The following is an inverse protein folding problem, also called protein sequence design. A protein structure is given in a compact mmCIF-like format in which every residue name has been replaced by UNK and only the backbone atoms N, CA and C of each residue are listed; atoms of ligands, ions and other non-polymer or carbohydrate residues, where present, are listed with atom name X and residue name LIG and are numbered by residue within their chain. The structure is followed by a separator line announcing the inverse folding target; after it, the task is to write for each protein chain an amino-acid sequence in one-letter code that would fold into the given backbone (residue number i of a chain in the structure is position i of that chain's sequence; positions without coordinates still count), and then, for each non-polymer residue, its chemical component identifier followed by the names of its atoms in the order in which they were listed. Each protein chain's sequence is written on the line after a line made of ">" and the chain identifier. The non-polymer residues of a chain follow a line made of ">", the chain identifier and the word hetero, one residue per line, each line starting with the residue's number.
data_IF_662943348366
#
_entry.id   IF_662943348366
#
_cell.length_a   1.000
_cell.length_b   1.000
_cell.length_c   1.000
_cell.angle_alpha   90.00
_cell.angle_beta   90.00
_cell.angle_gamma   90.00
#
_symmetry.space_group_name_H-M   'P 1'
#
loop_
_entity.id
_entity.type
_entity.pdbx_description
1 polymer ?
#
# COMPACT_ATOMS: atom_id res chain seq x y z
N UNK A 1 0.82 -21.96 -3.02
CA UNK A 1 0.89 -21.28 -2.36
C UNK A 1 -0.40 -20.52 -1.16
N UNK A 2 -0.10 -21.07 0.23
CA UNK A 2 -0.69 -20.25 1.22
C UNK A 2 -1.20 -18.41 0.97
N UNK A 3 -0.47 -18.35 0.62
CA UNK A 3 -0.60 -16.67 0.48
C UNK A 3 -1.10 -16.17 -0.71
N UNK A 4 -0.77 -16.25 -1.74
CA UNK A 4 -2.01 -15.84 -3.02
C UNK A 4 -3.82 -16.62 -2.59
N UNK A 5 -4.21 -16.95 -1.74
CA UNK A 5 -5.25 -17.32 -1.34
C UNK A 5 -5.75 -16.82 -0.45
N UNK A 6 -4.77 -15.96 0.22
CA UNK A 6 -5.46 -14.96 1.46
C UNK A 6 -5.57 -13.63 0.32
N UNK A 7 -4.42 -13.73 -0.16
CA UNK A 7 -4.67 -11.80 -1.15
C UNK A 7 -5.92 -11.98 -1.62
N UNK A 8 -6.30 -13.35 -2.98
CA UNK A 8 -7.48 -13.39 -3.49
C UNK A 8 -8.81 -12.95 -2.30
N UNK A 9 -8.63 -13.61 -0.97
CA UNK A 9 -10.00 -13.25 -0.43
C UNK A 9 -9.81 -11.87 0.16
N UNK A 10 -8.90 -11.45 0.08
CA UNK A 10 -8.86 -9.74 0.58
C UNK A 10 -9.53 -8.98 -0.81
N UNK A 11 -9.14 -9.29 -1.69
CA UNK A 11 -9.70 -8.37 -2.87
C UNK A 11 -10.76 -9.07 -2.90
N UNK A 12 -11.36 -10.16 -2.78
CA UNK A 12 -12.90 -10.16 -2.48
C UNK A 12 -13.78 -9.22 -1.64
N UNK A 13 -13.07 -8.75 -0.57
CA UNK A 13 -13.33 -7.50 0.62
C UNK A 13 -12.55 -6.15 0.18
N UNK A 14 -12.54 -6.20 -1.13
CA UNK A 14 -12.56 -4.57 -1.55
C UNK A 14 -13.47 -3.97 -1.47
N UNK A 15 -13.70 -2.27 -1.13
CA UNK A 15 -14.40 -1.82 -1.36
C UNK A 15 -14.90 -1.04 -2.76
N UNK A 16 -16.15 -0.77 -3.22
CA UNK A 16 -15.94 -0.42 -4.43
C UNK A 16 -15.18 0.47 -4.85
N UNK A 17 -14.76 0.28 -6.79
CA UNK A 17 -13.41 1.36 -6.62
C UNK A 17 -13.49 3.03 -6.81
N UNK A 18 -15.29 3.27 -7.07
CA UNK A 18 -15.47 4.69 -6.63
C UNK A 18 -15.62 5.14 -5.18
N UNK A 19 -15.67 4.23 -4.49
CA UNK A 19 -15.81 4.13 -3.08
C UNK A 19 -13.94 4.69 -2.06
N UNK A 20 -13.21 3.95 -2.72
CA UNK A 20 -11.86 4.06 -2.81
C UNK A 20 -11.40 5.39 -2.49
N UNK A 21 -10.67 5.33 -1.46
CA UNK A 21 -10.05 6.66 -1.01
C UNK A 21 -8.41 7.15 -1.69
N UNK A 22 -8.83 8.66 -2.41
CA UNK A 22 -8.09 9.14 -3.29
C UNK A 22 -6.32 9.76 -2.57
N UNK A 23 -6.01 9.04 -1.29
CA UNK A 23 -5.10 9.10 -0.76
C UNK A 23 -4.69 8.80 0.86
N UNK A 24 -3.18 8.25 1.28
CA UNK A 24 -3.30 7.14 1.76
C UNK A 24 -3.44 7.98 3.09
N UNK A 25 -3.68 8.91 3.57
CA UNK A 25 -4.46 10.07 4.66
C UNK A 25 -5.49 9.82 4.86
N UNK A 26 -6.30 9.97 3.87
CA UNK A 26 -7.65 9.93 3.93
C UNK A 26 -8.20 8.24 4.06
N UNK A 27 -7.25 7.40 3.74
CA UNK A 27 -7.33 5.96 3.93
C UNK A 27 -7.42 5.62 6.00
N UNK A 28 -6.50 6.48 5.78
CA UNK A 28 -5.74 6.15 7.55
C UNK A 28 -7.54 7.00 8.29
N UNK A 29 -7.00 7.63 7.79
CA UNK A 29 -8.55 8.82 8.26
C UNK A 29 -9.87 7.36 8.61
N UNK A 30 -10.16 6.84 7.37
CA UNK A 30 -11.25 5.88 7.11
C UNK A 30 -11.18 5.22 8.37
N UNK A 31 -9.95 4.04 8.78
CA UNK A 31 -9.41 3.30 9.27
C UNK A 31 -10.14 3.77 10.92
N UNK A 32 -9.72 4.83 11.04
CA UNK A 32 -9.97 5.64 12.95
C UNK A 32 -11.58 5.74 12.42
N UNK A 33 -12.26 6.30 11.41
CA UNK A 33 -13.59 6.78 11.54
C UNK A 33 -14.50 5.20 11.34
N UNK A 34 -14.19 4.28 10.78
CA UNK A 34 -14.71 3.35 9.71
C UNK A 34 -14.30 1.60 10.48
N UNK A 35 -14.89 1.00 10.38
CA UNK A 35 -14.34 -1.11 10.48
C UNK A 35 -13.73 -1.33 9.63
N UNK A 36 -12.75 -0.83 8.90
CA UNK A 36 -12.05 -1.06 7.68
C UNK A 36 -10.79 -1.13 7.68
N UNK A 37 -9.95 -1.89 6.75
CA UNK A 37 -8.88 -2.38 7.19
C UNK A 37 -7.70 -1.69 5.81
N UNK A 38 -6.76 -0.75 5.78
CA UNK A 38 -5.73 -0.41 4.56
C UNK A 38 -4.75 -1.84 4.74
N UNK A 39 -4.50 -1.69 3.61
CA UNK A 39 -3.52 -2.29 2.78
C UNK A 39 -2.89 -1.78 2.37
N UNK A 40 -0.90 -1.60 2.73
CA UNK A 40 -0.43 -0.30 2.35
C UNK A 40 1.35 -0.93 2.75
N UNK A 41 2.10 -0.90 1.95
CA UNK A 41 3.37 -0.87 2.30
C UNK A 41 4.07 0.09 4.40
N UNK A 42 4.52 -0.69 4.83
CA UNK A 42 5.13 0.14 5.93
C UNK A 42 5.64 1.84 6.51
N UNK A 43 6.42 2.11 4.94
CA UNK A 43 7.05 3.03 5.05
C UNK A 43 6.10 4.23 4.59
N UNK A 44 4.98 4.13 3.78
CA UNK A 44 3.86 5.06 3.43
C UNK A 44 3.34 5.28 5.07
N UNK A 45 3.45 4.16 5.85
CA UNK A 45 2.52 4.54 7.59
C UNK A 45 3.19 5.43 8.36
N UNK A 46 4.77 5.15 8.14
CA UNK A 46 6.05 5.96 8.78
C UNK A 46 5.66 7.26 8.28
N UNK A 47 5.53 7.61 7.04
CA UNK A 47 6.09 8.78 6.80
C UNK A 47 4.54 9.77 7.05
N UNK A 48 3.83 8.95 7.19
CA UNK A 48 2.57 10.06 7.45
C UNK A 48 1.69 9.74 9.04
N UNK A 49 2.88 8.89 9.83
CA UNK A 49 2.29 8.55 11.09
C UNK A 49 1.75 9.76 11.86
N UNK A 50 2.09 10.89 11.63
CA UNK A 50 2.05 12.37 12.54
C UNK A 50 0.66 12.91 12.21
N UNK A 51 0.43 12.08 10.97
CA UNK A 51 -1.01 12.34 10.71
C UNK A 51 -2.60 11.86 10.73
N UNK A 52 -2.16 11.20 11.23
CA UNK A 52 -2.88 9.60 11.55
C UNK A 52 -3.43 9.98 12.96
N UNK A 53 -4.57 10.15 12.95
CA UNK A 53 -5.43 10.65 14.40
C UNK A 53 -5.72 9.69 15.42
N UNK A 54 -5.17 8.16 15.47
CA UNK A 54 -5.86 7.31 16.33
C UNK A 54 -4.54 6.33 16.44
N UNK A 55 -4.41 5.31 17.33
CA UNK A 55 -3.25 4.28 17.09
C UNK A 55 -4.04 3.12 16.67
N UNK A 56 -3.30 2.66 15.61
CA UNK A 56 -3.89 2.15 14.25
C UNK A 56 -2.60 0.73 14.97
N UNK A 57 -3.70 -0.85 14.85
CA UNK A 57 -2.84 -2.27 14.88
C UNK A 57 -2.06 -2.40 13.25
N UNK A 58 -1.40 -2.85 13.20
CA UNK A 58 -0.65 -3.50 12.26
C UNK A 58 -0.73 -4.92 12.06
N UNK A 59 -1.24 -5.49 11.19
CA UNK A 59 -0.89 -6.85 10.49
C UNK A 59 0.08 -7.29 9.55
N UNK A 60 1.49 -7.78 9.86
CA UNK A 60 2.45 -8.06 9.22
C UNK A 60 1.87 -9.66 8.04
N UNK A 61 2.01 -9.09 6.89
CA UNK A 61 1.87 -9.66 5.87
C UNK A 61 2.84 -10.91 5.35
N UNK A 62 4.16 -10.48 5.64
CA UNK A 62 5.39 -10.84 5.23
C UNK A 62 5.32 -10.66 3.67
N UNK A 63 4.92 -9.87 2.88
CA UNK A 63 5.17 -9.65 1.60
C UNK A 63 6.39 -8.76 0.98
N UNK A 64 7.39 -9.12 0.30
CA UNK A 64 8.36 -8.84 -0.06
C UNK A 64 7.74 -7.67 -1.48
N UNK A 65 8.06 -6.41 -1.38
CA UNK A 65 7.79 -5.29 -1.48
C UNK A 65 8.67 -4.67 -2.43
N UNK A 66 9.26 -4.14 -3.69
CA UNK A 66 10.26 -3.93 -4.62
C UNK A 66 9.74 -2.61 -5.15
N UNK A 67 11.13 -1.72 -4.73
CA UNK A 67 10.82 -0.49 -5.30
C UNK A 67 12.11 -0.47 -6.66
N UNK A 68 11.18 -0.26 -7.76
CA UNK A 68 11.93 0.33 -9.20
C UNK A 68 11.86 1.79 -9.67
N UNK A 69 12.55 2.16 -10.44
CA UNK A 69 12.56 3.53 -11.22
C UNK A 69 12.18 2.95 -12.78
N UNK A 70 10.87 3.86 -12.91
CA UNK A 70 10.55 3.76 -14.46
C UNK A 70 11.67 4.63 -15.19
N UNK A 71 11.69 4.09 -16.26
CA UNK A 71 12.33 4.66 -17.64
C UNK A 71 11.66 4.36 -19.04
N UNK A 72 11.93 5.22 -19.93
CA UNK A 72 11.69 5.45 -21.24
C UNK A 72 11.99 3.87 -21.72
N UNK A 73 11.53 3.33 -22.48
CA UNK A 73 11.82 2.37 -23.26
C UNK A 73 13.26 2.38 -24.26
N UNK A 74 14.30 1.85 -23.75
CA UNK A 74 15.59 1.97 -24.65
C UNK A 74 16.27 3.11 -24.07
N UNK A 75 16.00 3.85 -22.81
CA UNK A 75 16.37 4.92 -21.98
C UNK A 75 17.95 4.69 -22.62
N UNK A 76 18.62 5.88 -22.82
CA UNK A 76 20.13 5.60 -22.32
C UNK A 76 20.90 5.56 -20.77
N UNK A 77 19.57 6.01 -19.73
CA UNK A 77 20.20 6.51 -18.48
C UNK A 77 19.83 4.36 -17.73
N UNK A 78 19.27 3.98 -18.34
CA UNK A 78 19.21 2.67 -18.18
C UNK A 78 20.23 1.51 -17.56
N UNK A 79 21.33 1.89 -18.24
CA UNK A 79 22.61 1.41 -18.02
C UNK A 79 23.68 2.26 -17.01
N UNK A 80 23.49 3.56 -16.89
CA UNK A 80 24.01 4.14 -15.30
C UNK A 80 23.48 3.71 -14.18
N UNK A 81 21.54 3.59 -14.18
CA UNK A 81 20.99 3.99 -13.23
C UNK A 81 21.27 2.17 -12.12
N UNK A 82 21.58 1.05 -12.98
CA UNK A 82 21.68 -0.45 -12.94
C UNK A 82 23.06 -0.66 -12.85
N UNK A 83 23.71 0.17 -12.80
CA UNK A 83 25.14 -0.08 -12.36
C UNK A 83 25.51 0.28 -11.08
#
# INVERSE_FOLDING_TARGET
>A
DSNDTLIRQMWSLLEPDDTLPQSAIEAFHRVCEEKVAFYSNEVIRRMISQHIPCPILTIDMRTMETLGMILPRKSVYQKIINY
#
